data_IF_123794422537
#
_entry.id   IF_123794422537
#
_cell.length_a   1.000
_cell.length_b   1.000
_cell.length_c   1.000
_cell.angle_alpha   90.00
_cell.angle_beta   90.00
_cell.angle_gamma   90.00
#
_symmetry.space_group_name_H-M   'P 1'
#
loop_
_entity.id
_entity.type
_entity.pdbx_description
1 polymer ?
#
# COMPACT_ATOMS: atom_id res chain seq x y z
N UNK A 1 21.15 -13.13 -7.84
CA UNK A 1 20.02 -13.41 -7.33
C UNK A 1 19.20 -14.04 -8.08
N UNK A 2 18.07 -14.55 -7.10
CA UNK A 2 17.24 -15.46 -7.96
C UNK A 2 15.86 -15.07 -7.57
N UNK A 3 14.68 -14.68 -8.57
CA UNK A 3 13.27 -14.02 -8.95
C UNK A 3 13.66 -12.56 -8.99
N UNK A 4 12.72 -12.19 -9.82
CA UNK A 4 12.63 -10.62 -9.96
C UNK A 4 11.30 -9.71 -9.67
N UNK A 5 11.03 -10.78 -8.55
CA UNK A 5 9.89 -9.88 -7.44
C UNK A 5 10.43 -8.79 -7.03
N UNK A 6 9.74 -7.69 -6.26
CA UNK A 6 10.02 -6.32 -5.52
C UNK A 6 11.13 -6.61 -4.75
N UNK A 7 11.46 -7.59 -3.66
CA UNK A 7 12.29 -8.50 -2.51
C UNK A 7 13.98 -8.32 -3.36
N UNK A 8 13.76 -9.13 -4.69
CA UNK A 8 15.25 -9.81 -5.60
C UNK A 8 15.73 -7.87 -5.75
N UNK A 9 14.30 -7.67 -6.48
CA UNK A 9 15.04 -6.16 -7.06
C UNK A 9 15.37 -5.58 -6.07
N UNK A 10 14.73 -4.99 -4.78
CA UNK A 10 15.27 -3.97 -3.96
C UNK A 10 17.02 -4.76 -3.32
N UNK A 11 17.15 -6.25 -3.13
CA UNK A 11 18.89 -6.44 -2.83
C UNK A 11 19.13 -6.33 -4.21
N UNK A 12 19.23 -6.50 -5.36
CA UNK A 12 19.81 -6.66 -6.21
C UNK A 12 20.48 -4.79 -6.47
N UNK A 13 19.39 -4.13 -6.16
CA UNK A 13 19.85 -2.66 -6.41
C UNK A 13 20.82 -2.22 -4.79
N UNK A 14 20.26 -2.56 -3.95
CA UNK A 14 21.53 -2.59 -3.04
C UNK A 14 23.06 -2.97 -2.83
N UNK A 15 22.70 -4.27 -3.88
CA UNK A 15 24.05 -4.62 -4.11
C UNK A 15 24.94 -3.98 -5.16
N UNK A 16 24.48 -3.53 -6.13
CA UNK A 16 24.44 -2.72 -7.22
C UNK A 16 25.04 -1.53 -6.79
N UNK A 17 24.42 -1.04 -6.01
CA UNK A 17 25.05 0.00 -5.24
C UNK A 17 26.23 0.68 -4.29
N UNK A 18 26.20 -0.92 -3.93
CA UNK A 18 28.01 -1.03 -3.78
C UNK A 18 28.83 -1.25 -4.67
N UNK A 19 28.88 -1.45 -5.88
CA UNK A 19 29.88 -1.24 -7.17
C UNK A 19 29.57 -2.98 -7.50
N UNK A 20 28.96 -3.74 -6.83
CA UNK A 20 28.85 -5.48 -6.75
C UNK A 20 28.24 -5.72 -7.77
N UNK A 21 28.16 -6.17 -9.12
CA UNK A 21 28.04 -7.29 -10.28
C UNK A 21 27.06 -8.09 -9.83
N UNK A 22 25.77 -7.63 -10.23
CA UNK A 22 24.17 -9.08 -9.71
C UNK A 22 23.75 -9.37 -11.07
N UNK A 23 23.97 -10.47 -11.51
CA UNK A 23 23.36 -10.99 -12.36
C UNK A 23 21.45 -11.67 -12.02
N UNK A 24 20.33 -10.53 -12.11
CA UNK A 24 19.10 -11.22 -11.85
C UNK A 24 18.35 -12.32 -12.39
N UNK A 25 17.60 -13.18 -12.07
CA UNK A 25 17.63 -14.45 -12.84
C UNK A 25 15.91 -14.43 -12.56
N UNK A 26 14.83 -14.82 -13.37
CA UNK A 26 13.85 -14.51 -12.94
C UNK A 26 13.22 -15.51 -14.14
N UNK A 27 12.42 -16.52 -13.82
CA UNK A 27 11.68 -17.79 -14.33
C UNK A 27 10.83 -17.08 -15.07
N UNK A 28 10.04 -15.92 -14.63
CA UNK A 28 8.61 -15.56 -15.84
C UNK A 28 9.59 -14.55 -17.26
N UNK A 29 8.94 -14.60 -17.97
CA UNK A 29 9.29 -13.42 -18.82
C UNK A 29 8.82 -12.11 -18.37
N UNK A 30 8.43 -11.32 -17.35
CA UNK A 30 8.17 -10.46 -16.55
C UNK A 30 8.74 -10.16 -15.33
N UNK A 31 9.27 -9.09 -14.96
CA UNK A 31 9.75 -8.70 -13.34
C UNK A 31 8.49 -8.34 -12.56
N UNK A 32 8.63 -7.94 -11.60
CA UNK A 32 7.74 -7.74 -10.72
C UNK A 32 7.08 -8.51 -9.13
N UNK A 33 7.13 -10.62 -10.02
CA UNK A 33 6.62 -11.09 -9.15
C UNK A 33 4.95 -11.23 -8.44
N UNK A 34 4.82 -11.27 -7.47
CA UNK A 34 3.63 -10.87 -7.48
C UNK A 34 2.99 -9.05 -7.89
N UNK A 35 3.63 -8.06 -7.67
CA UNK A 35 3.54 -7.21 -8.48
C UNK A 35 4.00 -7.00 -10.19
N UNK A 36 3.62 -8.07 -10.68
CA UNK A 36 3.87 -8.23 -11.82
C UNK A 36 2.35 -7.50 -12.23
N UNK A 37 2.52 -6.39 -13.67
CA UNK A 37 1.56 -6.32 -14.74
C UNK A 37 1.55 -6.86 -16.26
N UNK A 38 0.44 -7.35 -16.70
CA UNK A 38 0.22 -7.82 -17.84
C UNK A 38 -0.53 -7.32 -18.80
N UNK A 39 -0.09 -7.24 -20.38
CA UNK A 39 -1.03 -6.37 -21.21
C UNK A 39 -1.58 -6.87 -21.60
N UNK A 40 -3.15 -7.00 -22.23
CA UNK A 40 -3.93 -7.32 -22.60
C UNK A 40 -3.72 -6.94 -24.34
N UNK A 41 -4.67 -7.79 -24.93
CA UNK A 41 -4.54 -8.03 -26.40
C UNK A 41 -5.27 -6.49 -27.16
N UNK A 42 -5.89 -5.94 -26.09
CA UNK A 42 -6.53 -3.93 -26.25
C UNK A 42 -5.88 -2.80 -25.56
N UNK A 43 -4.28 -3.83 -25.38
CA UNK A 43 -3.27 -2.94 -25.02
C UNK A 43 -3.43 -2.04 -23.53
N UNK A 44 -4.66 -2.33 -22.79
CA UNK A 44 -4.40 -2.04 -21.41
C UNK A 44 -3.64 -2.97 -20.68
N UNK A 45 -2.85 -2.42 -19.64
CA UNK A 45 -2.15 -3.05 -18.61
C UNK A 45 -2.90 -3.57 -17.28
N UNK A 46 -2.95 -4.78 -16.78
CA UNK A 46 -3.86 -4.92 -15.74
C UNK A 46 -2.79 -5.52 -14.78
N UNK A 47 -2.74 -5.60 -13.71
CA UNK A 47 -2.33 -5.86 -12.31
C UNK A 47 -2.17 -7.15 -11.94
N UNK A 48 -1.34 -7.93 -11.53
CA UNK A 48 -1.96 -8.69 -10.72
C UNK A 48 -2.29 -8.68 -9.68
N UNK A 49 -2.01 -7.55 -8.83
CA UNK A 49 -2.62 -7.66 -7.47
C UNK A 49 -2.71 -5.92 -7.60
N UNK A 50 -3.41 -5.35 -7.00
CA UNK A 50 -3.30 -3.68 -6.22
C UNK A 50 -2.66 -3.59 -5.51
N UNK A 51 -2.14 -2.72 -5.78
CA UNK A 51 -0.77 -2.44 -4.46
C UNK A 51 -0.86 -1.22 -3.99
N UNK A 52 -1.11 -0.55 -2.85
CA UNK A 52 -0.85 0.89 -2.36
C UNK A 52 0.41 0.84 -1.18
N UNK A 53 1.23 1.82 -1.53
CA UNK A 53 2.54 2.24 -0.66
C UNK A 53 1.86 3.09 0.05
N UNK A 54 2.53 2.73 1.52
CA UNK A 54 2.45 4.24 2.89
C UNK A 54 3.69 5.13 3.01
N UNK A 55 3.68 6.38 3.10
CA UNK A 55 4.69 6.75 3.41
C UNK A 55 5.78 5.99 4.69
N UNK A 56 4.92 5.63 5.52
CA UNK A 56 5.94 4.90 6.20
C UNK A 56 6.69 3.27 5.96
N UNK A 57 6.29 3.09 5.06
CA UNK A 57 6.98 2.28 4.56
C UNK A 57 8.53 2.78 3.64
N UNK A 58 9.20 3.16 4.67
CA UNK A 58 10.68 3.87 4.72
C UNK A 58 11.46 2.84 3.51
N UNK A 59 11.27 1.73 3.84
CA UNK A 59 12.06 0.91 3.08
C UNK A 59 11.85 0.72 1.73
N UNK A 60 10.42 0.26 1.29
CA UNK A 60 10.14 0.62 -0.20
C UNK A 60 10.08 1.79 -0.89
N UNK A 61 10.17 2.99 0.06
CA UNK A 61 10.61 4.42 -0.50
C UNK A 61 11.57 4.42 -0.77
N UNK A 62 13.21 4.11 -0.28
CA UNK A 62 14.37 4.52 0.11
C UNK A 62 14.46 3.01 -1.41
N UNK A 63 13.95 2.07 -1.82
CA UNK A 63 14.33 1.24 -2.81
C UNK A 63 13.59 1.72 -4.41
N UNK A 64 12.78 2.50 -4.33
CA UNK A 64 12.36 3.34 -5.49
C UNK A 64 13.10 4.64 -5.78
N UNK A 65 13.49 5.12 -4.38
CA UNK A 65 14.58 6.60 -4.71
C UNK A 65 15.84 6.13 -5.53
N UNK A 66 16.25 4.59 -5.13
CA UNK A 66 18.02 4.10 -5.12
C UNK A 66 17.34 3.47 -6.45
N UNK A 67 16.82 3.15 -7.07
CA UNK A 67 16.44 2.66 -8.30
C UNK A 67 15.58 3.51 -9.36
N UNK A 68 15.84 5.05 -8.92
CA UNK A 68 15.49 6.11 -10.15
C UNK A 68 13.87 6.27 -10.39
N UNK A 69 12.62 5.68 -9.75
CA UNK A 69 11.59 5.38 -10.18
C UNK A 69 10.67 6.13 -8.89
N UNK A 70 11.40 7.44 -8.32
CA UNK A 70 10.47 7.59 -6.84
C UNK A 70 9.38 8.59 -7.84
N UNK A 71 9.58 9.03 -8.97
CA UNK A 71 8.55 10.21 -9.61
C UNK A 71 7.60 9.50 -9.78
N UNK A 72 7.42 7.88 -10.24
CA UNK A 72 6.49 7.22 -10.76
C UNK A 72 5.27 6.73 -9.90
N UNK A 73 5.37 7.29 -8.42
CA UNK A 73 4.97 6.46 -7.18
C UNK A 73 4.19 8.50 -7.01
N UNK A 74 2.03 8.16 -7.17
CA UNK A 74 1.58 9.24 -6.98
C UNK A 74 0.75 8.84 -5.77
N UNK A 75 1.01 10.04 -5.12
CA UNK A 75 0.46 10.08 -3.11
C UNK A 75 -0.70 10.44 -3.22
N UNK A 76 -1.47 10.31 -2.52
CA UNK A 76 -3.03 10.57 -2.22
C UNK A 76 -3.28 11.42 -0.62
N UNK A 77 -3.82 11.49 -0.25
CA UNK A 77 -4.01 12.72 1.25
C UNK A 77 -5.52 11.65 1.26
N UNK A 78 -6.22 10.70 0.85
CA UNK A 78 -7.39 9.85 0.67
C UNK A 78 -7.05 8.77 0.30
N UNK A 79 -7.80 7.38 1.26
CA UNK A 79 -8.52 6.92 0.65
C UNK A 79 -10.04 6.41 -0.29
N UNK A 80 -9.90 5.85 -0.96
CA UNK A 80 -11.67 5.63 -1.81
C UNK A 80 -11.88 3.75 -1.39
N UNK A 81 -13.23 4.21 -1.22
CA UNK A 81 -13.49 2.41 -1.40
C UNK A 81 -14.89 2.69 -1.98
N UNK A 82 -15.19 1.43 -2.69
CA UNK A 82 -16.16 0.75 -3.12
C UNK A 82 -17.03 -0.27 -2.90
N UNK A 83 -18.16 -0.30 -3.13
CA UNK A 83 -18.48 -1.21 -2.85
C UNK A 83 -19.36 -2.06 -4.10
N UNK A 84 -20.13 -3.48 -4.47
CA UNK A 84 -19.63 -4.62 -5.48
C UNK A 84 -21.23 -3.70 -5.98
N UNK A 85 -22.09 -2.67 -5.29
CA UNK A 85 -23.74 -2.01 -5.87
C UNK A 85 -23.41 -0.31 -6.20
N UNK A 86 -21.49 -0.15 -6.26
CA UNK A 86 -21.11 0.76 -7.25
C UNK A 86 -21.52 1.93 -5.80
N UNK A 87 -21.76 2.34 -4.58
CA UNK A 87 -21.77 3.08 -3.41
C UNK A 87 -19.94 3.55 -3.40
N UNK A 88 -19.35 4.70 -2.84
CA UNK A 88 -18.51 4.70 -3.02
C UNK A 88 -18.34 5.83 -1.16
N UNK A 89 -16.89 5.36 -0.75
CA UNK A 89 -16.64 6.01 0.38
C UNK A 89 -15.50 6.71 0.42
N UNK A 90 -15.69 7.20 1.23
CA UNK A 90 -14.02 7.82 1.34
C UNK A 90 -13.44 8.44 3.00
N UNK A 91 -12.36 7.70 2.74
CA UNK A 91 -11.26 8.12 4.59
C UNK A 91 -10.32 8.88 4.06
N UNK A 92 -10.66 10.31 5.04
CA UNK A 92 -9.62 11.26 4.78
C UNK A 92 -8.71 11.97 6.38
N UNK A 93 -7.48 12.24 6.61
CA UNK A 93 -7.26 12.79 7.89
C UNK A 93 -7.85 14.38 7.82
N UNK A 94 -8.14 14.35 9.21
CA UNK A 94 -8.40 15.49 9.70
C UNK A 94 -7.72 16.55 9.98
N UNK A 95 -7.62 17.65 11.33
CA UNK A 95 -6.77 18.40 11.61
C UNK A 95 -6.34 18.40 13.04
N UNK A 96 -7.44 16.85 13.63
CA UNK A 96 -6.77 16.22 14.98
C UNK A 96 -6.01 15.31 14.88
N UNK A 97 -5.45 15.67 16.51
CA UNK A 97 -4.27 14.49 16.29
C UNK A 97 -4.49 13.46 16.50
N UNK A 98 -3.72 12.79 16.60
CA UNK A 98 -3.57 10.79 16.38
C UNK A 98 -4.08 10.97 17.93
N UNK A 99 -4.88 9.74 18.22
CA UNK A 99 -5.56 8.52 17.06
C UNK A 99 -6.74 9.42 16.56
N UNK A 100 -7.48 10.53 16.49
CA UNK A 100 -8.64 10.89 16.43
C UNK A 100 -8.96 11.90 15.02
N UNK A 101 -7.59 11.59 14.67
CA UNK A 101 -7.49 12.32 12.88
C UNK A 101 -7.87 11.55 12.08
N UNK A 102 -8.87 10.22 12.23
CA UNK A 102 -9.30 10.05 11.27
C UNK A 102 -11.11 9.96 11.51
N UNK A 103 -11.59 10.06 12.73
CA UNK A 103 -13.13 10.49 13.43
C UNK A 103 -14.04 11.02 12.15
N UNK A 104 -13.67 12.60 12.06
CA UNK A 104 -14.93 13.11 11.14
C UNK A 104 -15.11 12.23 9.59
N UNK A 105 -14.13 11.56 9.13
CA UNK A 105 -14.32 11.07 8.07
C UNK A 105 -14.89 9.93 7.95
N UNK A 106 -14.74 8.77 9.27
CA UNK A 106 -15.07 7.71 9.75
C UNK A 106 -16.61 7.62 9.79
N UNK A 107 -17.04 9.33 11.05
CA UNK A 107 -18.33 8.90 11.04
C UNK A 107 -19.43 9.07 10.07
N UNK A 108 -18.80 10.15 8.77
CA UNK A 108 -19.39 10.30 7.97
C UNK A 108 -19.16 9.35 6.49
N UNK A 109 -18.81 8.16 7.06
CA UNK A 109 -18.49 6.81 5.95
C UNK A 109 -19.80 5.96 5.20
N UNK A 110 -20.10 5.97 4.51
CA UNK A 110 -21.44 6.13 4.10
C UNK A 110 -21.73 4.05 3.90
N UNK A 111 -20.24 3.44 3.88
CA UNK A 111 -20.47 1.78 3.25
C UNK A 111 -20.33 1.23 4.49
N UNK A 112 -20.62 2.05 5.91
CA UNK A 112 -20.47 1.13 7.08
C UNK A 112 -21.38 1.78 7.70
N UNK A 113 -21.99 0.63 8.45
CA UNK A 113 -23.53 1.50 9.17
C UNK A 113 -23.19 1.72 10.60
N UNK A 114 -24.28 2.30 11.51
CA UNK A 114 -23.75 2.35 12.59
C UNK A 114 -23.17 1.63 13.58
N UNK A 115 -24.05 0.10 13.55
CA UNK A 115 -23.39 -1.03 14.38
C UNK A 115 -21.78 -1.18 13.85
N UNK A 116 -21.65 -1.23 12.26
CA UNK A 116 -20.35 -1.17 11.96
C UNK A 116 -19.09 -0.34 12.85
N UNK A 117 -19.91 0.97 12.78
CA UNK A 117 -19.32 1.87 13.46
C UNK A 117 -18.93 2.38 14.85
N UNK A 118 -20.13 1.86 15.55
CA UNK A 118 -19.91 1.38 16.92
C UNK A 118 -18.94 0.20 17.41
N UNK A 119 -18.79 -1.01 16.40
CA UNK A 119 -18.08 -1.97 16.99
C UNK A 119 -15.94 -2.01 16.57
N UNK A 120 -16.18 -1.22 15.53
CA UNK A 120 -14.90 -0.78 15.03
C UNK A 120 -14.20 0.33 16.18
N UNK A 121 -15.25 1.12 16.55
CA UNK A 121 -14.84 2.37 17.40
C UNK A 121 -14.67 2.18 18.72
N UNK A 122 -15.30 0.69 19.31
CA UNK A 122 -14.80 0.11 20.32
C UNK A 122 -13.52 -1.01 20.29
N UNK A 123 -13.16 -1.34 19.68
CA UNK A 123 -12.16 -2.31 18.72
C UNK A 123 -10.97 -1.30 19.52
N UNK A 124 -11.14 -0.25 18.28
CA UNK A 124 -9.82 1.35 18.37
C UNK A 124 -9.72 1.56 19.57
N UNK A 125 -10.95 1.96 20.73
CA UNK A 125 -10.33 1.97 22.08
C UNK A 125 -9.64 1.01 22.71
N UNK A 126 -9.94 -0.18 22.76
CA UNK A 126 -9.32 -1.21 23.25
C UNK A 126 -7.66 -1.34 23.17
N UNK A 127 -7.72 -0.97 21.65
CA UNK A 127 -5.88 -0.66 20.95
C UNK A 127 -5.52 -0.11 21.69
N UNK A 128 -5.92 0.61 21.53
CA UNK A 128 -5.35 2.43 22.36
C UNK A 128 -5.31 2.02 23.85
N UNK A 129 -6.00 1.60 24.89
CA UNK A 129 -6.20 1.35 26.03
C UNK A 129 -5.11 0.49 26.56
N UNK A 130 -5.04 -0.66 25.23
CA UNK A 130 -3.66 -1.48 25.92
C UNK A 130 -2.42 -1.55 25.00
N UNK A 131 -2.49 -0.23 24.35
CA UNK A 131 -0.97 0.42 24.30
C UNK A 131 -0.73 -0.92 22.72
N UNK A 132 -1.52 -1.68 22.48
CA UNK A 132 -1.63 -2.25 20.75
C UNK A 132 -0.95 -3.46 21.45
N UNK A 133 -0.61 -3.98 22.85
CA UNK A 133 -1.12 -5.24 23.23
C UNK A 133 -2.77 -5.46 23.89
N UNK A 134 -3.75 -6.40 22.91
CA UNK A 134 -4.34 -6.97 23.34
C UNK A 134 -3.95 -8.29 24.41
N UNK A 135 -5.06 -8.33 25.14
CA UNK A 135 -4.80 -9.43 26.25
C UNK A 135 -6.31 -10.21 25.73
#
# INVERSE_FOLDING_TARGET
>A
MVGGGLAGLAASVALAGHGIGVSLLEKNPRLGGRATSYRLPSGEYIDNCQHVTLRCCTNLEDFFRRAGVADKIRYYDQLLFSDSKGSRGRIKSSWLPAPFHLVPSFAAFPLLTLQDKYSIARAMLRIVRSGGSPK
#
